data_IF_810200819637
#
_entry.id   IF_810200819637
#
_cell.length_a   1.000
_cell.length_b   1.000
_cell.length_c   1.000
_cell.angle_alpha   90.00
_cell.angle_beta   90.00
_cell.angle_gamma   90.00
#
_symmetry.space_group_name_H-M   'P 1'
#
loop_
_entity.id
_entity.type
_entity.pdbx_description
1 polymer ?
#
# COMPACT_ATOMS: atom_id res chain seq x y z
N UNK A 1 19.09 -27.92 -1.14
CA UNK A 1 17.57 -28.15 -1.57
C UNK A 1 16.76 -26.81 -1.13
N UNK A 2 16.26 -26.56 -2.33
CA UNK A 2 15.69 -25.10 -2.73
C UNK A 2 14.01 -25.36 -2.12
N UNK A 3 13.84 -24.68 -0.84
CA UNK A 3 12.67 -24.25 -0.50
C UNK A 3 12.00 -23.16 -0.86
N UNK A 4 11.06 -22.94 -2.02
CA UNK A 4 10.46 -21.78 -1.85
C UNK A 4 9.14 -21.85 -1.45
N UNK A 5 9.73 -20.43 -0.41
CA UNK A 5 8.02 -19.85 0.17
C UNK A 5 7.31 -18.77 0.06
N UNK A 6 6.09 -19.84 -0.26
CA UNK A 6 5.05 -18.46 -0.69
C UNK A 6 4.50 -18.43 -0.19
N UNK A 7 4.55 -16.71 0.51
CA UNK A 7 4.06 -15.94 0.98
C UNK A 7 2.68 -15.81 0.67
N UNK A 8 1.51 -16.75 1.69
CA UNK A 8 0.03 -16.49 1.25
C UNK A 8 -0.38 -15.73 2.35
N UNK A 9 -0.70 -14.27 1.87
CA UNK A 9 -2.45 -13.29 2.75
C UNK A 9 -3.30 -13.62 2.95
N UNK A 10 -3.89 -14.11 4.16
CA UNK A 10 -5.14 -14.29 4.61
C UNK A 10 -5.37 -12.86 4.77
N UNK A 11 -6.81 -12.27 3.73
CA UNK A 11 -7.64 -11.38 3.98
C UNK A 11 -8.47 -11.93 5.16
N UNK A 12 -8.58 -11.35 6.42
CA UNK A 12 -10.11 -11.42 6.98
C UNK A 12 -10.77 -10.15 7.16
N UNK A 13 -11.77 -10.41 6.42
CA UNK A 13 -13.06 -9.06 6.37
C UNK A 13 -13.40 -9.04 7.52
N UNK A 14 -13.04 -8.08 8.45
CA UNK A 14 -13.87 -7.39 9.28
C UNK A 14 -14.99 -6.72 9.09
N UNK A 15 -15.85 -6.83 9.92
CA UNK A 15 -17.19 -5.76 8.67
C UNK A 15 -17.41 -4.62 8.50
N UNK A 16 -18.01 -4.04 7.71
CA UNK A 16 -18.10 -2.69 7.21
C UNK A 16 -19.13 -1.96 7.91
N UNK A 17 -18.21 -0.79 8.72
CA UNK A 17 -19.11 0.17 9.78
C UNK A 17 -19.82 0.87 8.42
N UNK A 18 -21.03 1.39 8.85
CA UNK A 18 -21.86 1.68 8.54
C UNK A 18 -21.66 3.08 7.22
N UNK A 19 -21.56 3.46 5.98
CA UNK A 19 -21.15 4.12 5.57
C UNK A 19 -21.78 5.90 5.97
N UNK A 20 -20.30 6.44 6.40
CA UNK A 20 -20.51 7.66 6.91
C UNK A 20 -20.23 8.53 5.39
N UNK A 21 -21.65 8.67 4.97
CA UNK A 21 -22.00 9.24 3.64
C UNK A 21 -20.80 10.32 2.67
N UNK A 22 -19.92 9.93 2.36
CA UNK A 22 -18.96 10.61 0.94
C UNK A 22 -20.55 10.29 -0.24
N UNK A 23 -20.84 11.77 -0.34
CA UNK A 23 -21.01 12.34 -1.77
C UNK A 23 -20.33 11.71 -2.96
N UNK A 24 -20.67 10.77 -3.79
CA UNK A 24 -20.11 10.38 -4.78
C UNK A 24 -19.25 11.68 -5.74
N UNK A 25 -17.92 12.07 -4.97
CA UNK A 25 -17.19 13.29 -5.11
C UNK A 25 -15.97 13.15 -6.40
N UNK A 26 -15.66 14.36 -6.81
CA UNK A 26 -14.90 14.70 -7.92
C UNK A 26 -13.78 14.31 -7.75
N UNK A 27 -13.58 12.50 -7.14
CA UNK A 27 -12.23 11.81 -7.47
C UNK A 27 -11.80 11.59 -8.53
N UNK A 28 -10.55 11.36 -8.85
CA UNK A 28 -9.95 11.25 -9.90
C UNK A 28 -8.96 10.27 -9.16
N UNK A 29 -8.26 9.29 -10.56
CA UNK A 29 -7.37 8.20 -10.56
C UNK A 29 -6.63 8.07 -11.79
N UNK A 30 -5.37 8.88 -11.75
CA UNK A 30 -4.69 8.77 -13.05
C UNK A 30 -4.12 7.41 -12.95
N UNK A 31 -3.72 7.17 -14.29
CA UNK A 31 -2.99 6.00 -14.55
C UNK A 31 -1.81 6.64 -15.59
N UNK A 32 -0.46 6.72 -15.58
CA UNK A 32 0.78 6.71 -16.82
C UNK A 32 1.49 5.91 -16.65
N UNK A 33 1.86 5.05 -17.95
CA UNK A 33 2.64 4.42 -18.12
C UNK A 33 4.87 4.69 -18.47
N UNK A 34 5.21 3.99 -17.82
CA UNK A 34 6.75 4.53 -17.66
C UNK A 34 7.20 3.25 -17.24
N UNK A 35 7.89 3.10 -18.63
CA UNK A 35 8.17 1.87 -19.72
C UNK A 35 9.77 1.89 -19.70
N UNK A 36 10.62 1.09 -19.11
CA UNK A 36 12.11 1.08 -19.61
C UNK A 36 12.63 0.57 -18.45
N UNK A 37 14.10 0.20 -18.55
CA UNK A 37 14.71 -0.23 -17.37
C UNK A 37 14.26 0.88 -15.65
N UNK A 38 14.07 0.40 -14.87
CA UNK A 38 14.18 0.46 -13.57
C UNK A 38 14.58 1.90 -13.37
N UNK A 39 16.09 2.34 -13.68
CA UNK A 39 16.82 3.11 -13.12
C UNK A 39 16.27 4.21 -13.57
N UNK A 40 16.17 4.38 -15.11
CA UNK A 40 15.72 5.04 -15.68
C UNK A 40 14.16 5.63 -15.53
N UNK A 41 13.09 4.79 -15.04
CA UNK A 41 11.93 4.81 -15.04
C UNK A 41 12.14 5.45 -13.19
N UNK A 42 12.90 5.51 -12.30
CA UNK A 42 13.05 5.95 -11.35
C UNK A 42 13.50 7.10 -11.16
N UNK A 43 14.51 7.22 -12.06
CA UNK A 43 15.39 9.11 -12.80
C UNK A 43 14.11 9.94 -13.26
N UNK A 44 13.29 9.64 -14.34
CA UNK A 44 12.10 9.97 -14.71
C UNK A 44 11.30 10.64 -14.08
N UNK A 45 10.77 9.67 -12.92
CA UNK A 45 10.17 10.06 -11.79
C UNK A 45 10.18 11.03 -10.94
N UNK A 46 10.95 11.16 -10.34
CA UNK A 46 11.56 11.93 -9.70
C UNK A 46 12.32 13.44 -10.44
N UNK A 47 12.13 13.36 -11.50
CA UNK A 47 12.46 15.15 -12.53
C UNK A 47 11.19 14.97 -12.47
N UNK A 48 10.09 14.60 -12.85
CA UNK A 48 8.75 15.41 -13.24
C UNK A 48 8.02 15.80 -11.42
N UNK A 49 8.63 14.78 -10.26
CA UNK A 49 8.34 14.77 -9.13
C UNK A 49 9.28 14.69 -8.17
N UNK A 50 10.05 16.05 -7.96
CA UNK A 50 11.20 15.65 -6.20
C UNK A 50 10.32 15.20 -5.28
N UNK A 51 8.94 15.52 -5.53
CA UNK A 51 8.88 15.28 -3.71
C UNK A 51 8.52 13.62 -3.53
N UNK A 52 9.53 12.67 -4.60
CA UNK A 52 8.97 11.38 -4.63
C UNK A 52 10.06 10.90 -3.99
N UNK A 53 11.55 11.75 -4.20
CA UNK A 53 12.57 10.88 -3.26
C UNK A 53 12.47 11.07 -1.54
N UNK A 54 13.00 10.25 -0.95
CA UNK A 54 12.15 9.46 0.01
C UNK A 54 10.81 8.66 0.16
N UNK A 55 10.60 8.28 -0.90
CA UNK A 55 9.65 7.40 -1.52
C UNK A 55 9.98 5.73 -0.82
N UNK A 56 9.20 4.91 -0.07
CA UNK A 56 9.66 3.46 0.29
C UNK A 56 9.03 2.79 -0.42
N UNK A 57 10.24 1.81 -1.06
CA UNK A 57 10.37 1.15 -2.04
C UNK A 57 10.43 -0.62 -1.46
N UNK A 58 9.23 -1.23 -2.37
CA UNK A 58 9.50 -2.33 -1.87
C UNK A 58 9.91 -3.03 -3.26
N UNK A 59 10.98 -4.12 -2.89
CA UNK A 59 12.14 -4.87 -4.34
C UNK A 59 12.18 -6.66 -4.07
N UNK A 60 11.63 -6.75 -5.44
CA UNK A 60 11.74 -8.03 -5.40
C UNK A 60 12.96 -8.40 -6.13
N UNK A 61 14.29 -9.24 -5.98
CA UNK A 61 15.07 -9.56 -6.42
C UNK A 61 15.41 -11.15 -6.30
N UNK A 62 15.86 -11.91 -7.08
CA UNK A 62 15.83 -13.56 -6.93
C UNK A 62 16.44 -13.81 -5.57
N UNK A 63 16.60 -13.39 -5.26
CA UNK A 63 17.44 -14.20 -3.70
C UNK A 63 16.95 -12.95 -2.57
N UNK A 64 16.05 -12.45 -2.70
CA UNK A 64 15.26 -11.40 -1.56
C UNK A 64 14.39 -10.81 -1.93
N UNK A 65 13.65 -10.40 -0.97
CA UNK A 65 12.54 -9.06 -0.78
C UNK A 65 13.09 -8.27 0.05
N UNK A 66 12.96 -6.92 -0.50
CA UNK A 66 13.91 -5.73 0.28
C UNK A 66 13.29 -4.08 0.49
N UNK A 67 12.87 -3.60 1.58
CA UNK A 67 12.75 -2.40 1.96
C UNK A 67 13.76 -1.39 1.66
N UNK A 68 13.49 -0.49 0.98
CA UNK A 68 14.87 0.51 0.52
C UNK A 68 14.10 1.98 0.69
N UNK A 69 14.85 2.94 0.93
CA UNK A 69 14.59 4.47 0.53
C UNK A 69 14.78 4.64 -0.51
N UNK A 70 14.30 5.45 -1.88
CA UNK A 70 14.15 6.16 -2.68
C UNK A 70 15.09 7.67 -2.38
N UNK A 71 16.50 7.58 -2.84
CA UNK A 71 16.92 8.99 -2.86
C UNK A 71 16.91 9.72 -4.10
N UNK A 72 16.93 11.18 -4.12
CA UNK A 72 17.04 12.29 -5.02
C UNK A 72 18.00 11.82 -6.37
N UNK A 73 18.96 10.77 -6.03
CA UNK A 73 19.61 10.42 -7.65
C UNK A 73 18.96 9.17 -7.84
N UNK A 74 18.08 8.81 -7.65
CA UNK A 74 17.63 7.81 -8.03
C UNK A 74 18.08 6.55 -7.19
N UNK A 75 18.48 6.41 -6.51
CA UNK A 75 19.25 5.31 -6.20
C UNK A 75 17.92 4.70 -4.58
N UNK A 76 18.08 3.16 -4.51
CA UNK A 76 17.33 2.79 -3.46
C UNK A 76 18.83 2.50 -2.51
N UNK A 77 18.39 2.41 -1.21
CA UNK A 77 19.22 2.26 -0.46
C UNK A 77 18.00 1.82 0.63
N UNK A 78 19.06 -0.01 1.44
CA UNK A 78 18.76 0.32 2.39
C UNK A 78 18.84 0.48 3.74
N UNK A 79 18.41 -0.03 4.67
CA UNK A 79 18.94 0.42 6.09
C UNK A 79 20.32 0.72 7.01
N UNK A 80 20.89 -0.36 6.04
CA UNK A 80 22.12 -0.02 6.47
C UNK A 80 23.02 0.28 5.50
N UNK A 81 22.48 1.10 4.58
CA UNK A 81 23.10 2.03 3.58
C UNK A 81 23.77 1.17 2.22
N UNK A 82 23.39 0.06 2.14
CA UNK A 82 24.18 -0.64 0.90
C UNK A 82 22.94 -0.21 -0.30
N UNK A 83 23.73 -0.06 -1.22
CA UNK A 83 22.72 0.44 -2.80
C UNK A 83 22.35 -0.79 -3.38
N UNK A 84 20.93 -0.86 -3.56
CA UNK A 84 20.68 -1.92 -4.32
C UNK A 84 20.42 -1.47 -6.24
N UNK A 85 21.04 -2.79 -7.00
CA UNK A 85 21.06 -2.36 -8.21
C UNK A 85 19.90 -2.45 -8.82
N UNK A 86 19.53 -1.84 -9.52
CA UNK A 86 18.31 -1.79 -10.01
C UNK A 86 17.90 -2.99 -11.28
N UNK A 87 19.36 -3.47 -11.56
CA UNK A 87 19.34 -4.65 -12.87
C UNK A 87 19.18 -5.87 -11.86
N UNK A 88 18.88 -6.27 -10.20
CA UNK A 88 18.85 -6.89 -9.54
C UNK A 88 17.11 -7.21 -9.35
N UNK A 89 16.65 -5.83 -9.66
CA UNK A 89 15.02 -6.26 -9.45
C UNK A 89 13.83 -6.30 -10.66
N UNK A 90 13.38 -7.22 -10.38
CA UNK A 90 12.46 -7.77 -11.13
C UNK A 90 11.18 -7.36 -10.78
N UNK A 91 10.38 -6.57 -9.95
CA UNK A 91 9.54 -6.36 -9.04
C UNK A 91 9.70 -5.34 -8.23
N UNK A 92 9.22 -4.08 -8.60
CA UNK A 92 9.48 -2.71 -7.47
C UNK A 92 7.87 -2.10 -7.70
N UNK A 93 7.72 -1.55 -6.30
CA UNK A 93 6.72 -0.77 -5.86
C UNK A 93 7.27 0.47 -4.87
N UNK A 94 7.15 1.46 -5.42
CA UNK A 94 7.84 2.42 -4.81
C UNK A 94 6.40 3.24 -4.27
N UNK A 95 6.32 4.26 -2.94
CA UNK A 95 5.41 4.84 -3.04
C UNK A 95 5.88 6.07 -1.89
N UNK A 96 4.71 7.42 -1.97
CA UNK A 96 4.17 8.11 -1.08
C UNK A 96 3.04 8.50 -0.76
N UNK A 97 2.62 9.39 0.17
CA UNK A 97 1.08 9.90 0.34
C UNK A 97 0.41 10.24 -1.20
N UNK A 98 1.35 11.02 -1.82
CA UNK A 98 0.93 11.03 -3.09
C UNK A 98 0.95 10.15 -4.39
N UNK A 99 1.88 9.61 -4.36
CA UNK A 99 1.91 8.62 -6.05
C UNK A 99 2.55 7.40 -5.45
N UNK A 100 2.33 6.42 -6.08
CA UNK A 100 2.72 4.88 -6.31
C UNK A 100 3.24 4.62 -7.47
N UNK A 101 5.04 4.43 -7.95
CA UNK A 101 5.29 3.86 -9.19
C UNK A 101 5.18 2.19 -8.76
N UNK A 102 4.08 1.07 -10.08
CA UNK A 102 4.28 0.16 -9.92
C UNK A 102 5.05 -1.03 -11.01
N UNK A 103 6.41 -1.00 -11.00
CA UNK A 103 7.24 -1.38 -12.21
C UNK A 103 7.45 -3.24 -11.90
N UNK A 104 7.58 -3.57 -13.39
CA UNK A 104 7.65 -5.15 -13.22
C UNK A 104 8.52 -5.19 -14.57
N UNK A 105 9.34 -5.81 -14.50
CA UNK A 105 10.38 -6.46 -15.18
C UNK A 105 10.01 -7.72 -16.24
N UNK A 106 10.08 -7.07 -17.66
CA UNK A 106 9.95 -7.95 -18.93
C UNK A 106 11.39 -7.90 -19.45
N UNK A 107 11.72 -9.15 -19.57
CA UNK A 107 12.91 -9.54 -20.41
C UNK A 107 13.86 -8.79 -19.92
N UNK A 108 14.97 -7.81 -21.08
CA UNK A 108 15.46 -7.00 -20.54
C UNK A 108 15.47 -5.40 -20.20
N UNK A 109 13.85 -4.96 -19.75
CA UNK A 109 13.47 -4.05 -19.37
C UNK A 109 12.33 -4.10 -18.64
N UNK A 110 11.34 -3.26 -18.19
CA UNK A 110 10.17 -3.50 -17.63
C UNK A 110 8.95 -2.09 -18.16
N UNK A 111 7.73 -2.77 -17.33
CA UNK A 111 6.61 -1.92 -17.90
C UNK A 111 6.46 -1.49 -16.19
N UNK A 112 6.51 -0.15 -16.52
CA UNK A 112 5.58 0.80 -15.38
C UNK A 112 4.46 1.37 -15.45
N UNK A 113 3.77 1.57 -14.06
CA UNK A 113 2.59 2.62 -13.90
C UNK A 113 2.82 3.54 -12.57
N UNK A 114 2.90 4.76 -12.66
CA UNK A 114 2.48 5.71 -12.21
C UNK A 114 1.51 6.04 -11.60
N UNK A 115 0.71 5.82 -10.79
CA UNK A 115 -0.93 5.98 -9.91
C UNK A 115 -0.59 7.07 -9.24
N UNK A 116 -1.63 7.64 -9.23
CA UNK A 116 -2.23 8.75 -8.22
C UNK A 116 -3.32 9.98 -8.59
N UNK A 117 -3.48 10.64 -7.52
CA UNK A 117 -5.07 11.78 -7.76
C UNK A 117 -4.54 12.37 -8.68
N UNK A 118 -3.14 12.86 -8.56
CA UNK A 118 -2.55 14.16 -9.32
C UNK A 118 -2.12 13.80 -10.67
N UNK A 119 -1.81 12.36 -10.87
CA UNK A 119 -1.07 12.16 -12.65
C UNK A 119 -1.59 11.79 -12.95
N UNK A 120 -1.17 12.82 -14.39
CA UNK A 120 -1.36 13.20 -15.59
C UNK A 120 -0.94 12.68 -17.26
N UNK A 121 -1.36 12.80 -18.46
CA UNK A 121 -0.75 12.20 -18.95
C UNK A 121 -0.88 10.84 -19.46
N UNK A 122 -1.84 10.20 -19.08
CA UNK A 122 -2.49 9.21 -19.26
C UNK A 122 -3.78 8.28 -19.33
N UNK A 123 -4.02 7.23 -18.94
CA UNK A 123 -5.73 7.27 -18.54
C UNK A 123 -6.45 7.70 -16.96
N UNK A 124 -7.25 8.03 -17.33
CA UNK A 124 -7.76 8.27 -15.82
C UNK A 124 -9.49 8.02 -15.63
N UNK A 125 -10.21 8.08 -14.00
CA UNK A 125 -11.23 7.35 -14.02
C UNK A 125 -11.35 7.90 -13.24
N UNK A 126 -12.99 8.83 -13.11
CA UNK A 126 -13.41 9.98 -12.62
C UNK A 126 -14.76 9.71 -11.73
N UNK A 127 -15.09 10.01 -10.69
CA UNK A 127 -16.28 9.92 -9.93
C UNK A 127 -16.13 8.66 -8.86
N UNK A 128 -15.29 8.59 -8.15
CA UNK A 128 -14.64 7.66 -7.73
C UNK A 128 -15.29 7.53 -6.10
N UNK A 129 -15.57 6.52 -5.81
CA UNK A 129 -15.13 6.59 -4.42
C UNK A 129 -14.03 6.32 -3.30
N UNK A 130 -12.98 6.47 -2.42
CA UNK A 130 -11.89 6.24 -1.81
C UNK A 130 -11.87 5.74 -0.48
N UNK A 131 -11.40 4.98 0.21
CA UNK A 131 -11.27 4.19 1.34
C UNK A 131 -9.74 3.99 1.71
N UNK A 132 -9.42 5.08 3.23
CA UNK A 132 -8.43 4.51 3.42
C UNK A 132 -7.92 2.64 3.74
N UNK A 133 -7.68 1.94 3.64
CA UNK A 133 -7.13 0.97 4.18
C UNK A 133 -6.08 0.60 4.59
N UNK A 134 -5.95 -0.65 5.32
CA UNK A 134 -4.76 -0.89 6.56
C UNK A 134 -4.20 -2.35 6.58
N UNK A 135 -3.01 -2.68 6.14
CA UNK A 135 -2.72 -4.22 6.07
C UNK A 135 -1.46 -4.01 7.76
N UNK A 136 -1.79 -4.90 9.00
CA UNK A 136 -1.07 -5.01 9.17
C UNK A 136 0.61 -5.81 8.78
N UNK A 137 1.76 -5.01 9.61
CA UNK A 137 2.86 -5.65 8.99
C UNK A 137 3.33 -6.48 10.01
N UNK A 138 3.67 -7.76 9.78
CA UNK A 138 3.82 -9.28 10.80
C UNK A 138 5.27 -8.57 11.19
N UNK A 139 5.15 -8.97 12.20
CA UNK A 139 6.40 -9.12 13.17
C UNK A 139 6.40 -8.23 14.90
N UNK A 140 7.34 -8.81 15.85
CA UNK A 140 6.93 -7.48 16.95
C UNK A 140 8.39 -6.40 16.78
N UNK A 141 8.11 -5.51 17.33
CA UNK A 141 9.02 -4.59 17.13
C UNK A 141 10.17 -5.13 18.07
N UNK A 142 11.57 -4.77 17.84
CA UNK A 142 13.15 -5.42 18.19
C UNK A 142 14.09 -3.66 18.01
N UNK A 143 13.83 -3.21 19.38
CA UNK A 143 14.28 -2.06 19.62
C UNK A 143 15.66 -2.08 19.31
N UNK A 144 16.61 -2.81 19.64
CA UNK A 144 18.13 -3.22 19.21
C UNK A 144 18.53 -2.96 17.76
N UNK A 145 17.16 -3.06 16.60
CA UNK A 145 17.93 -2.97 15.34
C UNK A 145 17.23 -1.79 14.94
N UNK A 146 16.57 -0.85 15.85
CA UNK A 146 16.49 0.80 15.01
C UNK A 146 17.20 1.01 14.70
N UNK A 147 17.37 2.24 13.75
CA UNK A 147 17.92 2.81 12.81
C UNK A 147 17.53 3.91 12.48
N UNK A 148 18.37 5.55 12.55
CA UNK A 148 17.57 6.93 12.09
C UNK A 148 16.69 5.83 10.92
N UNK A 149 15.52 6.62 11.04
CA UNK A 149 14.24 6.67 9.82
C UNK A 149 13.72 5.36 9.72
N UNK A 150 14.53 4.19 10.60
CA UNK A 150 14.17 2.67 10.42
C UNK A 150 13.50 2.04 11.83
N UNK A 151 12.51 0.93 11.65
CA UNK A 151 12.53 0.18 12.47
C UNK A 151 12.34 -1.69 12.41
N UNK A 152 12.51 -2.03 13.47
CA UNK A 152 13.09 -3.17 13.01
C UNK A 152 11.81 -3.84 13.42
N UNK A 153 11.34 -5.02 12.92
CA UNK A 153 10.30 -5.84 13.11
C UNK A 153 11.28 -7.05 12.92
N UNK A 154 10.80 -8.29 14.06
CA UNK A 154 11.81 -9.58 13.61
C UNK A 154 10.04 -10.34 13.97
N UNK A 155 10.42 -11.76 13.76
CA UNK A 155 9.09 -12.91 13.92
C UNK A 155 10.36 -13.97 13.61
N UNK A 156 9.82 -15.51 13.97
CA UNK A 156 10.58 -16.41 13.44
C UNK A 156 10.15 -16.79 12.11
N UNK A 157 9.20 -16.14 11.21
CA UNK A 157 8.78 -16.57 9.85
C UNK A 157 9.12 -15.81 8.71
N UNK A 158 9.41 -14.59 9.47
CA UNK A 158 10.31 -13.33 8.68
C UNK A 158 11.97 -12.81 8.74
N UNK A 159 12.54 -13.18 9.74
CA UNK A 159 13.49 -13.10 10.29
C UNK A 159 13.75 -11.70 10.74
N UNK A 160 14.06 -10.96 10.76
CA UNK A 160 14.53 -9.30 10.88
C UNK A 160 14.29 -8.62 9.38
N UNK A 161 13.03 -7.75 9.72
CA UNK A 161 12.98 -7.21 8.99
C UNK A 161 13.20 -5.32 8.91
N UNK A 162 13.62 -4.45 8.16
CA UNK A 162 13.70 -3.09 8.88
C UNK A 162 13.08 -2.52 8.02
N UNK A 163 12.25 -1.37 8.35
CA UNK A 163 11.02 -0.74 7.34
C UNK A 163 11.21 0.70 7.99
N UNK A 164 11.41 1.30 6.80
CA UNK A 164 11.56 2.41 6.58
C UNK A 164 9.84 3.23 7.66
N UNK A 165 9.99 4.38 8.33
CA UNK A 165 9.56 4.93 8.88
C UNK A 165 9.87 6.72 9.06
N UNK A 166 8.88 7.21 9.13
CA UNK A 166 9.09 8.59 9.02
C UNK A 166 9.56 9.33 10.49
N UNK A 167 10.17 10.35 10.40
CA UNK A 167 10.97 10.36 11.63
C UNK A 167 9.56 11.09 12.84
N UNK A 168 9.27 10.30 14.33
CA UNK A 168 8.88 10.96 15.15
C UNK A 168 7.96 9.70 14.97
N UNK A 169 7.83 8.93 14.07
CA UNK A 169 7.33 7.39 14.47
C UNK A 169 8.00 6.02 15.51
N UNK A 170 9.46 6.62 15.35
CA UNK A 170 9.91 5.99 16.68
C UNK A 170 9.58 6.39 18.02
N UNK A 171 9.18 8.00 18.58
CA UNK A 171 8.87 7.55 19.67
C UNK A 171 7.84 7.09 20.54
N UNK A 172 7.09 6.45 20.29
CA UNK A 172 5.78 5.80 20.17
C UNK A 172 6.17 3.88 20.64
N UNK A 173 6.52 3.80 21.87
CA UNK A 173 6.83 3.07 22.37
C UNK A 173 6.19 1.72 22.22
N UNK A 174 6.18 0.45 21.92
CA UNK A 174 5.74 -0.78 21.69
C UNK A 174 3.97 -1.10 20.58
N UNK A 175 4.71 0.14 19.87
CA UNK A 175 3.63 -0.06 18.38
C UNK A 175 3.84 -1.13 17.30
N UNK A 176 2.86 -1.88 16.98
CA UNK A 176 3.18 -2.91 15.41
C UNK A 176 3.23 -1.65 14.73
N UNK A 177 3.92 -2.36 12.96
CA UNK A 177 3.63 -0.89 12.21
C UNK A 177 2.23 -1.83 11.05
N UNK A 178 2.06 -0.45 10.87
CA UNK A 178 0.72 -0.81 9.45
C UNK A 178 1.09 -0.21 8.79
N UNK A 179 0.72 -0.62 7.09
CA UNK A 179 0.75 -0.34 5.89
C UNK A 179 -0.57 0.28 5.70
N UNK A 180 -0.75 1.50 5.37
CA UNK A 180 -1.64 2.68 4.52
C UNK A 180 -1.71 2.02 3.72
N UNK A 181 -3.28 2.21 3.12
CA UNK A 181 -3.38 1.30 1.44
C UNK A 181 -4.68 2.66 1.12
N UNK A 182 -4.79 2.90 0.05
CA UNK A 182 -5.98 3.94 -0.67
C UNK A 182 -6.72 2.98 -1.54
N UNK A 183 -7.82 2.42 -1.04
CA UNK A 183 -8.86 1.52 -1.89
C UNK A 183 -9.54 3.13 -2.65
N UNK A 184 -9.89 2.73 -4.08
CA UNK A 184 -10.30 3.36 -4.77
C UNK A 184 -11.86 2.48 -5.64
N UNK A 185 -13.03 3.25 -5.51
CA UNK A 185 -14.04 2.21 -5.60
C UNK A 185 -14.69 2.87 -7.04
N UNK A 186 -15.58 2.29 -7.88
CA UNK A 186 -15.80 2.63 -9.34
C UNK A 186 -17.21 1.83 -8.72
N UNK A 187 -18.34 2.73 -9.70
CA UNK A 187 -19.95 2.23 -8.93
C UNK A 187 -20.25 1.82 -10.74
N UNK A 188 -21.27 0.50 -10.85
CA UNK A 188 -21.85 0.42 -12.09
C UNK A 188 -22.59 1.39 -12.36
N UNK A 189 -22.13 2.92 -13.39
CA UNK A 189 -23.32 3.80 -13.11
C UNK A 189 -24.53 3.33 -14.71
N UNK A 190 -25.52 3.74 -14.36
CA UNK A 190 -26.44 3.54 -15.72
C UNK A 190 -25.87 4.06 -16.66
N UNK A 191 -25.42 3.38 -17.91
CA UNK A 191 -24.52 3.83 -19.12
C UNK A 191 -25.71 4.76 -20.03
N UNK A 192 -25.42 5.85 -20.20
CA UNK A 192 -26.63 7.06 -20.99
C UNK A 192 -27.00 6.59 -22.38
N UNK A 193 -26.11 5.29 -22.84
CA UNK A 193 -26.69 4.53 -23.82
C UNK A 193 -27.31 3.42 -23.69
N UNK A 194 -28.32 3.04 -23.09
CA UNK A 194 -29.22 1.51 -22.70
C UNK A 194 -28.75 0.43 -24.21
N UNK A 195 -27.71 -0.61 -23.71
CA UNK A 195 -28.11 -2.04 -24.66
C UNK A 195 -29.47 -2.14 -25.19
N UNK A 196 -29.88 -2.19 -26.29
CA UNK A 196 -30.97 -2.45 -27.19
C UNK A 196 -31.25 -3.64 -26.41
N UNK A 197 -30.68 -4.44 -26.08
CA UNK A 197 -30.59 -6.15 -26.01
C UNK A 197 -31.12 -5.97 -24.35
N UNK A 198 -30.43 -5.42 -23.47
CA UNK A 198 -30.78 -5.21 -22.12
C UNK A 198 -32.40 -4.96 -21.48
N UNK A 199 -32.55 -5.93 -20.93
CA UNK A 199 -34.23 -5.99 -20.41
C UNK A 199 -34.11 -4.69 -19.41
N UNK A 200 -35.11 -4.21 -19.46
CA UNK A 200 -35.58 -2.71 -18.67
C UNK A 200 -35.12 -2.54 -17.61
N UNK A 201 -34.66 -3.90 -16.64
CA UNK A 201 -34.06 -4.02 -15.37
C UNK A 201 -32.57 -3.95 -15.33
N UNK A 202 -32.26 -4.17 -16.73
CA UNK A 202 -30.25 -4.43 -16.55
C UNK A 202 -29.94 -3.16 -16.72
N UNK A 203 -30.25 -1.93 -17.64
CA UNK A 203 -30.56 -0.89 -18.01
C UNK A 203 -30.10 0.36 -16.96
N UNK A 204 -30.11 -0.08 -15.59
CA UNK A 204 -29.98 0.75 -14.12
C UNK A 204 -28.94 0.91 -13.84
N UNK A 205 -28.12 -0.64 -14.16
CA UNK A 205 -26.93 -0.86 -13.25
C UNK A 205 -26.95 -1.66 -12.10
N UNK A 206 -26.75 -2.52 -11.99
CA UNK A 206 -26.91 -3.05 -10.38
C UNK A 206 -26.82 -2.30 -9.16
N UNK A 207 -26.31 -1.09 -9.26
CA UNK A 207 -26.05 -0.45 -8.11
C UNK A 207 -24.68 -1.19 -7.35
N UNK A 208 -24.00 -1.93 -8.32
CA UNK A 208 -22.69 -2.23 -7.77
C UNK A 208 -21.47 -1.09 -7.30
N UNK A 209 -21.08 -1.64 -6.26
CA UNK A 209 -19.77 -1.08 -6.07
C UNK A 209 -18.58 -1.82 -6.05
N UNK A 210 -17.18 -1.65 -6.98
CA UNK A 210 -16.43 -2.60 -6.77
C UNK A 210 -15.07 -1.93 -6.53
N UNK A 211 -13.83 -2.44 -6.31
CA UNK A 211 -12.57 -2.02 -6.07
C UNK A 211 -11.83 -1.55 -7.23
N UNK A 212 -11.33 -0.79 -7.99
CA UNK A 212 -10.97 -0.64 -9.42
C UNK A 212 -9.71 -0.51 -8.90
N UNK A 213 -8.55 -0.36 -8.00
CA UNK A 213 -7.58 -0.37 -7.86
C UNK A 213 -7.00 0.04 -6.21
N UNK A 214 -6.19 -0.05 -5.98
CA UNK A 214 -5.44 -0.01 -4.58
C UNK A 214 -3.89 0.50 -4.70
N UNK A 215 -3.76 1.80 -4.00
CA UNK A 215 -2.62 2.84 -3.46
C UNK A 215 -1.59 1.85 -2.44
N UNK A 216 -0.60 2.00 -2.31
CA UNK A 216 0.23 2.25 -0.89
C UNK A 216 0.48 3.57 -0.74
N UNK A 217 0.31 4.06 0.17
CA UNK A 217 0.35 5.47 1.00
C UNK A 217 1.68 5.45 1.83
N UNK A 218 1.75 4.50 3.10
CA UNK A 218 2.86 5.22 3.60
C UNK A 218 2.68 3.74 4.81
N UNK A 219 3.47 3.66 5.85
CA UNK A 219 3.54 2.81 6.86
C UNK A 219 3.48 3.77 8.05
N UNK A 220 2.66 3.89 9.16
CA UNK A 220 2.81 3.98 10.71
C UNK A 220 2.62 2.88 11.48
N UNK A 221 3.05 3.67 12.65
CA UNK A 221 3.16 3.28 13.99
C UNK A 221 1.24 2.28 14.22
N UNK A 222 1.08 1.43 14.83
CA UNK A 222 -0.78 1.09 14.76
C UNK A 222 -0.12 0.11 16.04
N UNK A 223 -1.07 1.23 17.43
CA UNK A 223 -1.66 0.79 18.99
C UNK A 223 -2.55 -0.08 18.49
N UNK A 224 -2.78 -0.94 19.41
CA UNK A 224 -4.29 -2.15 19.05
C UNK A 224 -4.68 -1.35 20.04
N UNK A 225 -6.04 -1.13 19.84
CA UNK A 225 -7.02 -0.50 20.68
C UNK A 225 -6.86 -1.67 22.17
N UNK A 226 -6.56 -1.48 23.15
CA UNK A 226 -7.13 -2.00 24.68
C UNK A 226 -8.48 -2.48 24.58
N UNK A 227 -9.47 -3.15 24.20
CA UNK A 227 -10.10 -3.41 24.77
C UNK A 227 -10.20 -3.38 26.21
N UNK A 228 -10.56 -2.77 27.20
CA UNK A 228 -10.47 -2.60 28.08
C UNK A 228 -11.90 -3.69 28.42
N UNK A 229 -11.64 -4.85 29.11
CA UNK A 229 -12.27 -5.72 29.53
C UNK A 229 -13.67 -4.90 30.24
N UNK A 230 -14.95 -5.33 29.83
CA UNK A 230 -16.38 -5.28 30.45
C UNK A 230 -15.84 -4.97 32.09
N UNK A 231 -16.00 -4.38 32.64
CA UNK A 231 -16.65 -4.48 33.91
C UNK A 231 -17.11 -5.33 34.58
N UNK A 232 -16.79 -6.44 35.51
CA UNK A 232 -17.06 -7.45 35.49
C UNK A 232 -18.69 -7.23 36.23
N UNK A 233 -19.72 -7.81 35.56
CA UNK A 233 -20.93 -7.72 36.59
C UNK A 233 -20.72 -8.70 37.63
N UNK A 234 -20.98 -7.72 38.83
CA UNK A 234 -20.91 -8.17 40.35
C UNK A 234 -22.20 -8.85 40.27
N UNK A 235 -22.37 -9.82 39.69
CA UNK A 235 -23.86 -11.50 40.51
C UNK A 235 -23.64 -11.45 41.47
N UNK A 236 -23.82 -10.67 42.67
CA UNK A 236 -24.03 -11.10 44.16
C UNK A 236 -24.70 -12.18 44.36
N UNK A 237 -23.97 -13.17 44.97
CA UNK A 237 -25.24 -14.24 45.80
C UNK A 237 -25.64 -13.99 46.37
N UNK A 238 -27.01 -14.01 46.70
CA UNK A 238 -27.85 -13.54 47.39
C UNK A 238 -28.13 -15.55 48.08
N UNK A 239 -27.45 -16.00 49.11
CA UNK A 239 -27.71 -17.44 49.75
C UNK A 239 -28.67 -16.95 50.92
N UNK A 240 -30.20 -16.90 50.74
CA UNK A 240 -30.75 -16.79 51.92
C UNK A 240 -31.47 -18.91 51.65
#
# INVERSE_FOLDING_TARGET
MNTTTTITTTITNMAVPEAGGATAGDLRLGWRRVDGPLADVLRAVLAERPGFAGATALLSTPSAFRLARLRADGTCVTADGTAIHPDDVFEARAFTADVELRWVRRLATGEGVLLGEDVTGGAEATGLGAHDGHYLLWGEHEPAADRAGWRGLSSHRIGLLLVPVEDGVAAAAKNRLRLVVREYFAYDLPTAEPDPCADALDARGHGNAYVLDERLVRVEAYAPIRQTGAQGIDLGEQHG
#
